data_IF_717623333776
#
_entry.id   IF_717623333776
#
_cell.length_a   1.000
_cell.length_b   1.000
_cell.length_c   1.000
_cell.angle_alpha   90.00
_cell.angle_beta   90.00
_cell.angle_gamma   90.00
#
_symmetry.space_group_name_H-M   'P 1'
#
loop_
_entity.id
_entity.type
_entity.pdbx_description
1 polymer ?
#
# COMPACT_ATOMS: atom_id res chain seq x y z
N UNK A 1 -25.81 13.92 4.56
CA UNK A 1 -24.85 13.43 5.05
C UNK A 1 -23.59 13.29 3.75
N UNK A 2 -22.35 13.62 3.78
CA UNK A 2 -21.50 14.13 3.03
C UNK A 2 -20.60 12.79 3.33
N UNK A 3 -20.75 11.94 2.52
CA UNK A 3 -20.12 10.72 2.68
C UNK A 3 -18.82 10.99 1.68
N UNK A 4 -17.64 10.83 2.62
CA UNK A 4 -16.11 11.59 1.81
C UNK A 4 -15.73 10.42 1.68
N UNK A 5 -15.40 9.42 0.76
CA UNK A 5 -14.74 8.54 0.65
C UNK A 5 -14.67 8.22 -0.83
N UNK A 6 -13.85 7.30 -1.60
CA UNK A 6 -14.05 6.73 -2.51
C UNK A 6 -15.00 5.49 -2.94
N UNK A 7 -16.10 6.33 -3.25
CA UNK A 7 -17.42 5.23 -3.42
C UNK A 7 -17.06 3.91 -3.79
N UNK A 8 -16.52 4.22 -4.73
CA UNK A 8 -15.86 2.61 -5.96
C UNK A 8 -15.73 1.42 -4.40
N UNK A 9 -15.08 1.64 -3.38
CA UNK A 9 -14.29 0.94 -2.56
C UNK A 9 -15.46 -0.01 -1.47
N UNK A 10 -16.90 0.80 -1.40
CA UNK A 10 -17.51 0.16 -0.28
C UNK A 10 -18.27 -0.46 -0.61
N UNK A 11 -18.09 -1.44 -0.09
CA UNK A 11 -18.88 -3.07 -0.13
C UNK A 11 -20.47 -2.76 0.21
N UNK A 12 -20.82 -4.06 -0.70
CA UNK A 12 -22.55 -3.80 -0.62
C UNK A 12 -23.34 -3.88 0.52
N UNK A 13 -22.89 -3.83 1.84
CA UNK A 13 -23.97 -4.04 2.91
C UNK A 13 -23.48 -3.11 3.56
N UNK A 14 -22.44 -1.95 3.38
CA UNK A 14 -22.21 -0.97 4.09
C UNK A 14 -23.20 -0.12 2.88
N UNK A 15 -23.70 -0.22 1.89
CA UNK A 15 -24.28 0.59 1.16
C UNK A 15 -25.99 0.64 1.10
N UNK A 16 -25.99 -0.68 1.82
CA UNK A 16 -27.68 -0.70 2.00
C UNK A 16 -27.59 -0.59 3.59
N UNK A 17 -26.38 -0.29 4.46
CA UNK A 17 -26.66 0.01 5.71
C UNK A 17 -27.41 -1.26 6.39
N UNK A 18 -26.63 -2.11 6.28
CA UNK A 18 -26.63 -3.66 6.96
C UNK A 18 -25.65 -3.27 7.95
N UNK A 19 -25.52 -4.31 8.95
CA UNK A 19 -24.35 -4.49 9.86
C UNK A 19 -23.65 -5.42 8.92
N UNK A 20 -22.29 -4.91 9.53
CA UNK A 20 -20.96 -5.01 9.06
C UNK A 20 -19.87 -5.57 9.84
N UNK A 21 -18.81 -6.40 9.70
CA UNK A 21 -17.84 -6.74 9.99
C UNK A 21 -16.64 -7.03 9.12
N UNK A 22 -15.88 -7.18 9.67
CA UNK A 22 -14.31 -7.57 9.29
C UNK A 22 -14.20 -7.97 7.59
N UNK A 23 -15.24 -8.52 6.80
CA UNK A 23 -15.72 -9.32 5.64
C UNK A 23 -15.62 -7.96 4.68
N UNK A 24 -16.12 -6.61 5.16
CA UNK A 24 -15.91 -5.36 3.81
C UNK A 24 -14.03 -4.68 4.00
N UNK A 25 -13.13 -5.41 4.79
CA UNK A 25 -11.72 -5.37 4.40
C UNK A 25 -11.51 -6.00 3.39
N UNK A 26 -11.75 -7.32 3.14
CA UNK A 26 -11.72 -7.90 2.37
C UNK A 26 -12.43 -7.54 0.99
N UNK A 27 -13.59 -7.33 1.14
CA UNK A 27 -14.28 -6.40 -0.71
C UNK A 27 -13.41 -5.34 -0.85
N UNK A 28 -12.92 -4.32 0.09
CA UNK A 28 -12.06 -3.38 -0.37
C UNK A 28 -10.65 -4.03 -0.74
N UNK A 29 -10.10 -5.11 -0.36
CA UNK A 29 -8.67 -6.01 -1.01
C UNK A 29 -9.09 -6.51 -2.41
N UNK A 30 -10.33 -7.20 -2.73
CA UNK A 30 -10.75 -7.19 -3.97
C UNK A 30 -10.81 -5.89 -4.71
N UNK A 31 -11.03 -4.66 -4.73
CA UNK A 31 -11.43 -4.08 -5.66
C UNK A 31 -9.91 -3.25 -6.25
N UNK A 32 -9.24 -3.90 -4.93
CA UNK A 32 -8.13 -2.76 -4.72
C UNK A 32 -6.79 -4.01 -5.70
N UNK A 33 -7.29 -4.94 -5.66
CA UNK A 33 -6.82 -6.09 -6.91
C UNK A 33 -6.81 -5.97 -7.96
N UNK A 34 -8.33 -5.51 -8.49
CA UNK A 34 -8.79 -5.51 -9.66
C UNK A 34 -8.22 -4.24 -10.22
N UNK A 35 -7.67 -3.00 -9.48
CA UNK A 35 -7.60 -1.73 -9.75
C UNK A 35 -5.78 -1.98 -10.01
N UNK A 36 -5.49 -2.32 -9.20
CA UNK A 36 -3.71 -2.88 -9.60
C UNK A 36 -3.62 -3.36 -11.08
N UNK A 37 -4.58 -4.28 -11.26
CA UNK A 37 -4.27 -5.69 -12.39
C UNK A 37 -4.73 -4.53 -13.88
N UNK A 38 -5.88 -4.02 -13.49
CA UNK A 38 -6.51 -3.38 -14.84
C UNK A 38 -6.84 -1.49 -14.83
N UNK A 39 -5.87 -0.93 -13.66
CA UNK A 39 -6.00 0.30 -14.25
C UNK A 39 -7.35 1.45 -13.40
N UNK A 40 -8.62 0.52 -13.22
CA UNK A 40 -9.61 1.10 -13.05
C UNK A 40 -10.37 -0.22 -12.46
N UNK A 41 -11.66 0.39 -11.65
CA UNK A 41 -12.17 -0.24 -10.53
C UNK A 41 -13.44 -1.13 -11.42
N UNK A 42 -13.84 -2.06 -10.60
CA UNK A 42 -14.88 -3.45 -11.49
C UNK A 42 -16.23 -2.39 -11.70
N UNK A 43 -16.40 -1.66 -11.10
CA UNK A 43 -18.41 -1.12 -10.85
C UNK A 43 -18.04 0.67 -11.11
N UNK A 44 -17.67 1.05 -11.53
CA UNK A 44 -17.37 2.34 -11.67
C UNK A 44 -18.76 2.82 -12.75
N UNK A 45 -19.06 3.70 -12.44
CA UNK A 45 -20.23 4.46 -13.39
C UNK A 45 -20.24 5.49 -13.50
N UNK A 46 -20.65 6.36 -14.32
CA UNK A 46 -20.68 7.72 -14.94
C UNK A 46 -20.72 8.67 -13.65
N UNK A 47 -20.89 8.22 -12.70
CA UNK A 47 -21.22 9.31 -11.31
C UNK A 47 -21.31 8.18 -9.70
N UNK A 48 -21.48 8.55 -8.86
CA UNK A 48 -20.88 8.44 -7.09
C UNK A 48 -22.75 7.39 -7.24
N UNK A 49 -24.14 7.73 -7.76
CA UNK A 49 -25.33 6.89 -7.70
C UNK A 49 -24.86 5.67 -8.52
N UNK A 50 -24.26 5.81 -9.86
CA UNK A 50 -24.20 4.94 -10.78
C UNK A 50 -23.34 3.93 -10.09
N UNK A 51 -22.34 4.40 -9.64
CA UNK A 51 -21.28 3.07 -8.71
C UNK A 51 -21.84 2.38 -8.05
N UNK A 52 -22.35 3.57 -6.72
CA UNK A 52 -23.01 2.55 -5.94
C UNK A 52 -24.30 1.55 -6.43
N UNK A 53 -24.75 1.53 -7.02
CA UNK A 53 -26.33 0.86 -7.97
C UNK A 53 -25.60 -0.66 -8.15
N UNK A 54 -24.00 -0.05 -9.15
CA UNK A 54 -23.12 -1.17 -10.06
C UNK A 54 -22.42 -2.24 -8.87
N UNK A 55 -22.09 -1.19 -7.82
CA UNK A 55 -21.63 -2.21 -6.41
C UNK A 55 -22.86 -2.97 -5.88
N UNK A 56 -23.71 -2.95 -6.01
CA UNK A 56 -24.82 -3.93 -5.24
C UNK A 56 -25.03 -4.14 -6.47
N UNK A 57 -25.89 -4.28 -7.58
CA UNK A 57 -26.36 -4.81 -8.60
C UNK A 57 -25.66 -5.56 -9.43
N UNK A 58 -24.64 -4.98 -10.27
CA UNK A 58 -23.99 -5.52 -11.30
C UNK A 58 -22.70 -6.47 -10.81
N UNK A 59 -22.93 -7.42 -11.73
CA UNK A 59 -21.84 -8.86 -11.43
C UNK A 59 -20.63 -8.34 -11.94
N UNK A 60 -19.59 -9.34 -11.37
CA UNK A 60 -17.92 -8.80 -11.77
C UNK A 60 -17.75 -9.26 -12.99
N UNK A 61 -17.31 -8.07 -13.97
CA UNK A 61 -17.38 -8.98 -15.18
C UNK A 61 -15.43 -8.39 -15.13
N UNK A 62 -14.29 -8.78 -16.00
CA UNK A 62 -13.26 -8.73 -16.58
C UNK A 62 -13.34 -8.05 -18.23
N UNK A 63 -12.21 -7.85 -17.87
CA UNK A 63 -11.87 -7.13 -19.54
C UNK A 63 -11.05 -8.17 -20.38
N UNK A 64 -11.07 -8.11 -21.42
CA UNK A 64 -10.18 -8.70 -22.25
C UNK A 64 -9.04 -8.66 -21.89
N UNK A 65 -8.28 -7.81 -22.08
CA UNK A 65 -7.39 -6.97 -21.89
C UNK A 65 -6.96 -5.88 -21.37
N UNK A 66 -5.87 -5.96 -19.88
CA UNK A 66 -4.56 -6.73 -20.26
C UNK A 66 -4.81 -8.22 -19.47
N UNK A 67 -3.88 -9.05 -20.03
CA UNK A 67 -4.63 -10.74 -20.19
C UNK A 67 -4.08 -10.47 -18.70
N UNK A 68 -4.95 -11.48 -17.81
CA UNK A 68 -4.38 -11.80 -16.09
C UNK A 68 -4.54 -13.66 -15.85
N UNK A 69 -4.07 -13.21 -14.68
CA UNK A 69 -3.81 -15.08 -14.37
C UNK A 69 -5.16 -15.82 -14.12
N UNK A 70 -5.36 -16.74 -14.30
CA UNK A 70 -6.55 -17.21 -13.87
C UNK A 70 -6.46 -17.43 -12.29
N UNK A 71 -5.54 -17.53 -12.03
CA UNK A 71 -5.55 -17.47 -10.00
C UNK A 71 -5.86 -16.00 -9.61
N UNK A 72 -5.51 -14.88 -10.68
CA UNK A 72 -5.94 -13.77 -9.87
C UNK A 72 -6.94 -13.48 -10.31
N UNK A 73 -7.84 -14.35 -10.86
CA UNK A 73 -9.16 -13.80 -11.54
C UNK A 73 -10.08 -14.37 -10.57
N UNK A 74 -9.69 -15.68 -10.76
CA UNK A 74 -10.35 -16.82 -9.16
C UNK A 74 -10.83 -16.26 -7.97
N UNK A 75 -9.03 -15.29 -7.61
CA UNK A 75 -9.45 -14.72 -5.98
C UNK A 75 -10.52 -13.68 -6.56
N UNK A 76 -10.15 -12.81 -6.94
CA UNK A 76 -11.05 -11.69 -7.21
C UNK A 76 -12.14 -11.70 -7.11
N UNK A 77 -12.26 -12.93 -7.75
CA UNK A 77 -14.29 -13.31 -7.92
C UNK A 77 -14.42 -13.88 -6.44
N UNK A 78 -13.78 -14.40 -5.66
CA UNK A 78 -14.09 -15.04 -4.61
C UNK A 78 -13.80 -13.56 -3.30
N UNK A 79 -13.41 -12.75 -3.63
CA UNK A 79 -13.65 -11.49 -2.77
C UNK A 79 -14.60 -10.56 -3.25
N UNK A 80 -14.45 -10.49 -4.34
CA UNK A 80 -15.83 -10.17 -5.00
C UNK A 80 -17.66 -10.26 -4.38
N UNK A 81 -17.96 -11.73 -4.23
CA UNK A 81 -18.98 -11.89 -3.67
C UNK A 81 -19.88 -10.92 -3.06
N UNK A 82 -20.97 -10.70 -3.38
CA UNK A 82 -22.27 -9.39 -2.88
C UNK A 82 -22.37 -10.03 -1.47
N UNK A 83 -22.71 -11.17 -1.55
CA UNK A 83 -23.21 -11.77 0.16
C UNK A 83 -21.70 -11.98 1.00
N UNK A 84 -22.07 -11.38 2.42
CA UNK A 84 -20.62 -11.45 2.86
C UNK A 84 -19.93 -12.79 4.04
N UNK A 85 -20.86 -13.69 3.78
CA UNK A 85 -20.88 -14.98 4.46
C UNK A 85 -20.39 -15.71 3.41
N UNK A 86 -20.54 -15.55 1.92
CA UNK A 86 -20.12 -16.46 1.18
C UNK A 86 -19.12 -15.86 0.37
N UNK A 87 -18.24 -14.75 1.00
CA UNK A 87 -17.06 -13.85 0.29
C UNK A 87 -15.61 -15.05 0.86
N UNK A 88 -14.76 -15.49 0.15
CA UNK A 88 -13.63 -15.40 0.62
C UNK A 88 -13.04 -15.08 1.70
N UNK A 89 -12.02 -15.36 2.42
CA UNK A 89 -11.96 -15.06 4.00
C UNK A 89 -12.70 -14.96 4.82
N UNK A 90 -14.16 -14.80 4.53
CA UNK A 90 -15.25 -14.89 5.45
C UNK A 90 -15.08 -15.68 7.16
N UNK A 91 -14.26 -17.04 6.85
CA UNK A 91 -14.11 -17.82 8.29
C UNK A 91 -12.94 -17.85 8.57
N UNK A 92 -12.02 -18.32 7.71
CA UNK A 92 -10.44 -18.23 8.29
C UNK A 92 -9.95 -16.99 8.22
N UNK A 93 -10.39 -15.77 7.66
CA UNK A 93 -9.92 -14.79 7.13
C UNK A 93 -8.49 -14.70 6.16
N UNK A 94 -7.49 -14.01 6.28
CA UNK A 94 -6.57 -13.87 5.88
C UNK A 94 -5.55 -15.37 5.50
N UNK A 95 -5.58 -16.53 6.23
CA UNK A 95 -5.39 -17.59 6.09
C UNK A 95 -5.77 -18.00 4.74
N UNK A 96 -7.12 -18.28 4.47
CA UNK A 96 -8.14 -18.44 2.71
C UNK A 96 -7.35 -17.68 1.93
N UNK A 97 -6.80 -16.48 1.81
CA UNK A 97 -6.14 -15.79 0.84
C UNK A 97 -4.68 -16.15 0.67
N UNK A 98 -3.92 -15.79 1.58
CA UNK A 98 -2.31 -16.84 1.77
C UNK A 98 -2.54 -17.94 1.46
N UNK A 99 -3.60 -18.57 1.27
CA UNK A 99 -3.24 -19.98 0.66
C UNK A 99 -3.78 -20.49 -0.73
N UNK A 100 -4.33 -18.79 -1.12
CA UNK A 100 -4.78 -19.30 -2.37
C UNK A 100 -3.69 -19.65 -3.35
N UNK A 101 -3.78 -19.87 -4.26
CA UNK A 101 -3.10 -20.50 -5.40
C UNK A 101 -2.31 -18.60 -6.56
N UNK A 102 -2.97 -17.65 -6.12
CA UNK A 102 -2.36 -16.54 -6.89
C UNK A 102 -1.23 -16.00 -5.86
N UNK A 103 -0.99 -16.28 -4.33
CA UNK A 103 -0.04 -16.54 -3.45
C UNK A 103 1.13 -17.40 -3.28
N UNK A 104 1.08 -18.38 -3.86
CA UNK A 104 1.61 -19.45 -4.19
C UNK A 104 3.02 -19.91 -4.12
N UNK A 105 3.44 -18.56 -4.78
CA UNK A 105 4.94 -18.43 -4.84
C UNK A 105 5.34 -17.36 -3.73
N UNK A 106 4.47 -16.68 -2.64
CA UNK A 106 4.89 -15.95 -1.58
C UNK A 106 5.03 -16.49 -0.22
N UNK A 107 6.45 -16.50 0.01
CA UNK A 107 7.21 -16.89 1.33
C UNK A 107 6.60 -15.84 2.44
N UNK A 108 5.16 -15.76 2.95
CA UNK A 108 4.57 -15.57 4.12
C UNK A 108 5.58 -14.67 4.79
N UNK A 109 6.83 -15.65 5.58
CA UNK A 109 7.73 -15.36 6.66
C UNK A 109 8.30 -14.46 6.25
N UNK A 110 9.36 -14.40 4.56
CA UNK A 110 10.06 -13.26 4.76
C UNK A 110 9.57 -12.62 3.90
N UNK A 111 8.66 -12.20 3.58
CA UNK A 111 8.00 -11.02 2.93
C UNK A 111 8.63 -9.39 3.45
N UNK A 112 8.73 -9.28 4.50
CA UNK A 112 9.50 -8.15 5.39
C UNK A 112 10.97 -8.19 4.45
N UNK A 113 11.92 -8.93 4.37
CA UNK A 113 12.89 -9.20 3.34
C UNK A 113 13.28 -9.11 2.41
N UNK A 114 11.88 -9.25 1.39
CA UNK A 114 11.59 -9.96 0.07
C UNK A 114 12.12 -8.01 -0.73
N UNK A 115 13.10 -7.99 -2.11
CA UNK A 115 13.18 -6.94 -2.26
C UNK A 115 11.64 -6.73 -3.14
N UNK A 116 11.55 -5.46 -2.90
CA UNK A 116 10.12 -4.82 -3.77
C UNK A 116 10.63 -4.96 -5.61
N UNK A 117 9.76 -5.41 -5.96
CA UNK A 117 9.54 -5.49 -7.42
C UNK A 117 9.91 -4.32 -8.27
N UNK A 118 9.38 -2.81 -7.72
CA UNK A 118 10.14 -1.54 -8.35
C UNK A 118 10.47 -0.83 -7.49
N UNK A 119 11.86 -0.45 -7.24
CA UNK A 119 12.38 0.21 -5.66
C UNK A 119 12.66 1.99 -6.90
N UNK A 120 12.09 2.46 -6.15
CA UNK A 120 12.32 4.40 -7.08
C UNK A 120 13.55 4.55 -6.89
N UNK A 121 14.51 5.98 -7.78
CA UNK A 121 15.42 6.20 -7.71
C UNK A 121 15.26 7.46 -7.12
N UNK A 122 16.12 7.67 -5.88
CA UNK A 122 16.57 8.95 -5.34
C UNK A 122 16.14 9.60 -5.99
N UNK A 123 15.69 10.95 -5.99
CA UNK A 123 15.30 11.96 -6.10
C UNK A 123 16.44 12.94 -5.73
N UNK A 124 17.50 13.07 -6.68
CA UNK A 124 18.62 13.96 -6.61
C UNK A 124 18.19 15.60 -6.05
N UNK A 125 18.16 15.74 -4.84
CA UNK A 125 18.14 17.33 -4.91
C UNK A 125 18.98 18.04 -4.94
N UNK A 126 19.21 18.54 -6.45
CA UNK A 126 20.64 19.71 -6.61
C UNK A 126 20.39 20.88 -5.84
N UNK A 127 20.87 20.43 -4.52
CA UNK A 127 21.07 22.24 -3.31
C UNK A 127 22.17 22.60 -4.39
N UNK A 128 21.06 24.22 -4.89
CA UNK A 128 22.34 25.14 -5.36
C UNK A 128 22.86 25.47 -4.32
N UNK A 129 24.55 25.06 -4.83
CA UNK A 129 25.66 25.78 -3.61
C UNK A 129 25.68 26.72 -4.39
N UNK A 130 25.66 27.73 -3.80
CA UNK A 130 26.09 29.11 -3.43
C UNK A 130 27.11 29.27 -3.78
N UNK A 131 27.52 30.24 -4.21
CA UNK A 131 29.00 30.96 -4.60
C UNK A 131 29.79 30.58 -3.11
N UNK A 132 30.83 30.40 -3.00
CA UNK A 132 31.88 29.97 -1.91
C UNK A 132 32.27 31.85 -1.52
N UNK A 133 31.54 32.63 -1.11
CA UNK A 133 31.71 33.98 -0.31
C UNK A 133 32.47 33.79 1.19
N UNK A 134 33.94 33.26 0.64
CA UNK A 134 34.64 33.73 1.80
C UNK A 134 35.95 33.83 1.31
N UNK A 135 36.71 34.81 2.32
CA UNK A 135 38.31 35.18 2.12
C UNK A 135 39.32 34.13 2.36
N UNK A 136 40.19 34.17 1.14
CA UNK A 136 40.82 33.05 0.67
C UNK A 136 41.62 33.30 2.30
N UNK A 137 42.24 31.65 2.80
CA UNK A 137 42.82 31.41 3.96
C UNK A 137 44.23 32.09 4.12
N UNK A 138 44.38 32.65 4.92
CA UNK A 138 45.79 32.97 5.26
C UNK A 138 46.63 31.99 5.74
N UNK A 139 48.02 31.62 5.11
CA UNK A 139 48.53 30.45 5.78
C UNK A 139 48.85 30.94 7.14
N UNK A 140 48.87 30.31 8.48
CA UNK A 140 49.58 30.14 9.61
C UNK A 140 50.29 29.03 10.44
N UNK A 141 51.68 28.91 10.13
CA UNK A 141 52.42 28.01 10.51
C UNK A 141 51.98 27.05 11.62
N UNK A 142 52.13 26.12 12.03
CA UNK A 142 52.21 24.96 12.93
C UNK A 142 53.46 25.69 14.45
N UNK A 143 52.46 26.12 15.80
CA UNK A 143 53.24 25.51 16.52
C UNK A 143 53.13 24.24 17.91
N UNK A 144 54.36 23.58 18.34
CA UNK A 144 53.73 22.49 18.83
C UNK A 144 53.53 21.47 19.89
N UNK A 145 52.76 21.09 20.56
CA UNK A 145 52.97 20.03 21.55
C UNK A 145 52.03 20.78 23.09
N UNK A 146 50.93 19.98 23.02
CA UNK A 146 50.87 19.66 24.67
C UNK A 146 49.24 18.30 24.25
N UNK A 147 49.59 17.23 25.28
CA UNK A 147 48.40 16.07 25.69
C UNK A 147 48.13 15.74 27.01
N UNK A 148 47.38 15.26 27.70
CA UNK A 148 46.24 14.79 27.12
C UNK A 148 45.42 14.98 28.33
N UNK A 149 43.84 14.85 28.25
CA UNK A 149 42.57 14.83 28.47
C UNK A 149 41.36 14.04 28.19
N UNK A 150 40.41 13.89 29.31
CA UNK A 150 39.37 12.47 28.90
C UNK A 150 37.70 13.03 28.58
N UNK A 151 37.16 12.21 28.73
CA UNK A 151 35.20 11.80 27.95
C UNK A 151 34.76 13.42 27.29
N UNK A 152 33.72 12.82 27.00
CA UNK A 152 32.49 12.10 26.89
C UNK A 152 31.67 11.53 25.71
N UNK A 153 31.22 10.43 25.03
CA UNK A 153 29.97 10.58 24.07
C UNK A 153 29.12 11.04 24.78
N UNK A 154 27.71 10.96 23.59
CA UNK A 154 26.84 10.02 23.48
C UNK A 154 27.20 9.87 21.83
N UNK A 155 26.41 8.21 22.01
CA UNK A 155 25.81 8.41 20.72
C UNK A 155 24.49 8.59 20.48
N UNK A 156 24.26 9.11 19.65
CA UNK A 156 22.78 9.64 19.30
C UNK A 156 21.93 8.19 18.57
N UNK A 157 21.62 7.39 19.12
CA UNK A 157 20.68 6.60 18.35
C UNK A 157 19.04 7.39 18.04
N UNK A 158 19.19 7.11 16.40
CA UNK A 158 17.57 7.90 15.68
C UNK A 158 16.92 6.68 14.94
N UNK A 159 17.04 5.79 15.68
CA UNK A 159 15.94 5.14 15.08
C UNK A 159 14.94 3.95 16.36
N UNK A 160 14.55 5.31 16.60
CA UNK A 160 12.89 4.97 17.60
C UNK A 160 11.78 5.43 17.51
N UNK A 161 10.85 4.80 16.49
CA UNK A 161 9.62 5.31 15.48
C UNK A 161 8.37 4.34 16.52
N UNK A 162 7.97 4.79 17.87
CA UNK A 162 6.59 4.27 18.54
C UNK A 162 5.40 5.09 17.90
N UNK A 163 5.00 4.04 17.55
CA UNK A 163 3.37 4.30 16.84
C UNK A 163 2.47 3.53 18.14
N UNK A 164 1.77 4.17 19.05
CA UNK A 164 0.62 4.05 19.43
C UNK A 164 -0.80 3.38 18.68
#
# INVERSE_FOLDING_TARGET
MSFVGTHEYLAPEIIKGEGHGSAVDWWTFGIFLYELLFGKTPFKGHGNRATLFNVVGQPLRFPESPSVSFAARDLIRGLLVKEPQNRLAYRRGATEIKQHPFFQSVNWALIRCASPPDVPKPVAIDFPVGPPSGPPPQQVAPAPGEVPGIDMKPAGNYYEIDFF
#
